data_IF_492122014361
#
_entry.id   IF_492122014361
#
_cell.length_a   1.000
_cell.length_b   1.000
_cell.length_c   1.000
_cell.angle_alpha   90.00
_cell.angle_beta   90.00
_cell.angle_gamma   90.00
#
_symmetry.space_group_name_H-M   'P 1'
#
loop_
_entity.id
_entity.type
_entity.pdbx_description
1 polymer ?
#
# COMPACT_ATOMS: atom_id res chain seq x y z
N UNK A 1 4.50 -28.23 -1.39
CA UNK A 1 3.55 -27.74 -2.69
C UNK A 1 4.31 -27.45 -4.00
N UNK A 2 4.53 -28.36 -4.84
CA UNK A 2 5.37 -28.10 -6.03
C UNK A 2 5.39 -27.44 -7.09
N UNK A 3 5.31 -26.40 -7.11
CA UNK A 3 5.81 -25.38 -8.66
C UNK A 3 6.67 -25.44 -9.39
N UNK A 4 6.41 -26.78 -10.20
CA UNK A 4 7.52 -26.90 -11.01
C UNK A 4 6.38 -27.28 -12.77
N UNK A 5 5.75 -26.23 -13.06
CA UNK A 5 4.97 -26.10 -14.68
C UNK A 5 4.51 -25.05 -14.78
N UNK A 6 4.64 -24.32 -15.85
CA UNK A 6 4.25 -22.86 -16.65
C UNK A 6 4.94 -21.78 -16.39
N UNK A 7 6.22 -22.02 -16.85
CA UNK A 7 6.92 -20.61 -17.12
C UNK A 7 7.37 -20.42 -18.61
N UNK A 8 6.81 -21.15 -19.86
CA UNK A 8 7.18 -21.48 -21.27
C UNK A 8 6.04 -20.28 -21.81
N UNK A 9 6.02 -18.96 -21.58
CA UNK A 9 5.34 -18.13 -22.97
C UNK A 9 5.51 -17.24 -22.88
N UNK A 10 6.51 -15.52 -22.96
CA UNK A 10 6.40 -14.76 -23.06
C UNK A 10 7.87 -14.30 -23.34
N UNK A 11 8.28 -14.74 -24.73
CA UNK A 11 9.48 -14.21 -25.35
C UNK A 11 8.94 -13.52 -26.73
N UNK A 12 8.50 -11.71 -26.86
CA UNK A 12 7.96 -10.90 -27.85
C UNK A 12 9.58 -10.04 -27.98
N UNK A 13 10.19 -10.04 -29.03
CA UNK A 13 11.34 -9.22 -29.09
C UNK A 13 10.82 -7.60 -29.67
N UNK A 14 11.72 -6.86 -28.59
CA UNK A 14 11.46 -5.28 -29.71
C UNK A 14 12.86 -4.62 -29.63
N UNK A 15 12.81 -4.09 -30.70
CA UNK A 15 13.64 -3.06 -31.71
C UNK A 15 14.39 -2.05 -31.10
N UNK A 16 15.86 -2.78 -31.48
CA UNK A 16 17.09 -1.43 -31.15
C UNK A 16 16.75 -0.25 -31.56
N UNK A 17 17.10 0.94 -30.79
CA UNK A 17 17.39 2.63 -30.89
C UNK A 17 18.20 3.27 -29.94
N UNK A 18 19.10 3.45 -30.33
CA UNK A 18 20.14 5.11 -29.98
C UNK A 18 20.45 5.48 -28.29
N UNK A 19 21.81 5.04 -28.55
CA UNK A 19 23.04 6.11 -28.64
C UNK A 19 22.91 7.25 -27.06
N UNK A 20 23.45 6.85 -26.15
CA UNK A 20 24.72 7.53 -25.73
C UNK A 20 24.35 8.64 -24.09
N UNK A 21 25.04 8.21 -22.65
CA UNK A 21 25.29 8.97 -22.45
C UNK A 21 26.39 8.73 -20.92
N UNK A 22 27.64 8.47 -20.32
CA UNK A 22 28.18 8.25 -19.59
C UNK A 22 28.56 9.14 -18.98
N UNK A 23 28.28 9.79 -17.58
CA UNK A 23 29.12 10.40 -16.58
C UNK A 23 28.44 9.67 -15.13
N UNK A 24 29.62 9.91 -14.29
CA UNK A 24 29.90 9.07 -13.34
C UNK A 24 30.14 10.17 -11.59
N UNK A 25 29.46 9.45 -10.80
CA UNK A 25 29.47 9.28 -9.27
C UNK A 25 28.43 10.31 -8.91
N UNK A 26 28.17 9.73 -7.51
CA UNK A 26 27.57 9.91 -6.60
C UNK A 26 26.84 8.98 -5.34
N UNK A 27 27.42 8.48 -4.53
CA UNK A 27 26.99 7.52 -3.54
C UNK A 27 25.57 8.65 -2.74
N UNK A 28 24.59 8.29 -2.19
CA UNK A 28 23.56 8.73 -1.40
C UNK A 28 22.28 7.36 -1.55
N UNK A 29 22.52 7.01 0.11
CA UNK A 29 22.06 5.63 0.76
C UNK A 29 20.23 5.68 0.45
N UNK A 30 19.86 4.65 0.22
CA UNK A 30 18.69 4.20 0.12
C UNK A 30 18.06 4.44 0.91
N UNK A 31 16.91 5.42 1.14
CA UNK A 31 15.63 5.25 2.43
C UNK A 31 14.94 4.97 1.39
N UNK A 32 14.07 4.05 2.36
CA UNK A 32 12.81 3.00 1.19
C UNK A 32 11.62 3.90 2.05
N UNK A 33 10.96 4.99 1.31
CA UNK A 33 9.63 5.54 2.24
C UNK A 33 8.28 5.25 0.94
N UNK A 34 7.78 4.78 1.46
CA UNK A 34 6.34 3.70 1.32
C UNK A 34 5.33 4.87 1.53
N UNK A 35 5.03 5.94 0.12
CA UNK A 35 4.34 6.72 0.37
C UNK A 35 3.34 6.58 -1.03
N UNK A 36 1.83 5.76 -0.78
CA UNK A 36 0.70 6.31 -1.08
C UNK A 36 -0.08 7.29 -1.21
N UNK A 37 -0.13 8.09 -1.84
CA UNK A 37 -0.73 9.24 -1.66
C UNK A 37 -0.69 9.60 -3.66
N UNK A 38 -2.30 9.30 -4.10
CA UNK A 38 -2.52 9.98 -5.53
C UNK A 38 -2.27 11.56 -5.13
N UNK A 39 -2.16 12.51 -6.18
CA UNK A 39 -1.85 13.84 -6.42
C UNK A 39 -2.92 14.51 -6.55
N UNK A 40 -2.78 15.68 -5.12
CA UNK A 40 -3.31 17.15 -5.65
C UNK A 40 -2.47 17.66 -4.84
N UNK A 41 -2.29 18.79 -6.19
CA UNK A 41 -1.32 19.88 -5.84
C UNK A 41 -1.21 20.85 -4.82
N UNK A 42 0.28 21.12 -4.34
CA UNK A 42 0.99 22.18 -3.75
C UNK A 42 -0.22 23.32 -2.66
N UNK A 43 0.72 23.51 -0.98
CA UNK A 43 1.26 24.38 -0.34
C UNK A 43 2.03 24.05 0.74
N UNK A 44 3.39 23.97 0.57
CA UNK A 44 4.36 23.73 1.70
C UNK A 44 3.74 24.39 2.98
N UNK A 45 3.58 23.19 4.58
CA UNK A 45 4.41 24.73 5.72
C UNK A 45 4.83 23.34 6.78
N UNK A 46 6.27 23.19 7.10
CA UNK A 46 6.34 22.28 8.05
C UNK A 46 5.86 22.57 9.27
N UNK A 47 5.42 21.75 10.26
CA UNK A 47 5.72 21.60 11.72
C UNK A 47 5.70 20.71 12.41
N UNK A 48 6.58 20.69 13.15
CA UNK A 48 7.68 19.48 14.24
C UNK A 48 6.63 18.72 14.76
N UNK A 49 6.41 17.29 14.94
CA UNK A 49 5.44 16.44 16.38
C UNK A 49 7.06 16.02 17.01
N UNK A 50 5.97 16.83 18.40
CA UNK A 50 6.49 15.87 19.76
C UNK A 50 5.14 15.20 20.08
N UNK A 51 5.78 13.75 20.63
CA UNK A 51 4.80 13.03 21.21
C UNK A 51 4.34 12.62 22.44
N UNK A 52 2.98 13.35 23.13
CA UNK A 52 2.38 12.35 24.16
C UNK A 52 0.99 13.52 23.78
N UNK A 53 0.19 12.54 23.67
CA UNK A 53 -0.85 12.11 24.48
C UNK A 53 -2.14 11.70 23.75
N UNK A 54 -3.20 10.32 24.25
CA UNK A 54 -4.09 10.05 23.62
C UNK A 54 -5.05 10.86 23.70
N UNK A 55 -5.60 11.79 22.82
CA UNK A 55 -7.04 12.55 22.97
C UNK A 55 -7.04 12.57 21.19
N UNK A 56 -8.51 12.31 20.74
CA UNK A 56 -8.80 12.24 19.47
C UNK A 56 -7.96 13.94 18.86
N UNK A 57 -8.05 13.91 18.03
CA UNK A 57 -7.00 15.04 17.49
C UNK A 57 -8.37 15.78 16.58
N UNK A 58 -8.20 16.82 17.69
CA UNK A 58 -9.27 17.93 17.30
C UNK A 58 -8.74 18.58 15.92
N UNK A 59 -9.24 17.92 14.89
CA UNK A 59 -8.76 18.64 13.35
C UNK A 59 -9.61 20.12 13.25
N UNK A 60 -8.48 20.97 13.30
CA UNK A 60 -8.87 22.28 13.37
C UNK A 60 -9.80 22.65 12.13
N UNK A 61 -10.72 23.60 12.61
CA UNK A 61 -11.64 24.71 11.92
C UNK A 61 -10.99 24.76 10.09
N UNK A 62 -12.02 23.87 9.45
CA UNK A 62 -12.22 24.47 8.00
C UNK A 62 -12.85 25.55 8.31
N UNK A 63 -11.72 26.63 7.72
CA UNK A 63 -12.20 27.72 7.97
C UNK A 63 -13.77 29.16 7.60
N UNK A 64 -14.04 29.89 8.26
CA UNK A 64 -14.71 30.72 7.87
C UNK A 64 -16.58 30.56 8.08
N UNK A 65 -17.39 30.98 8.87
CA UNK A 65 -18.14 31.39 8.90
C UNK A 65 -19.33 31.76 7.99
N UNK A 66 -20.40 31.03 7.02
CA UNK A 66 -21.43 31.27 6.82
C UNK A 66 -22.80 30.17 6.14
N UNK A 67 -22.44 29.11 6.46
CA UNK A 67 -23.16 27.56 5.56
C UNK A 67 -23.09 26.55 6.62
N UNK A 68 -22.97 26.57 7.70
CA UNK A 68 -22.99 25.85 8.87
C UNK A 68 -24.51 25.25 8.74
N UNK A 69 -24.49 23.86 8.38
CA UNK A 69 -25.71 22.66 8.52
C UNK A 69 -26.41 22.86 7.15
N UNK A 70 -25.60 23.21 6.47
CA UNK A 70 -26.46 22.18 4.38
C UNK A 70 -26.17 21.19 4.42
N UNK A 71 -26.96 20.42 3.36
CA UNK A 71 -27.30 18.56 3.61
C UNK A 71 -25.74 18.28 3.26
N UNK A 72 -24.61 18.89 2.37
CA UNK A 72 -23.67 18.62 1.95
C UNK A 72 -22.50 18.29 2.91
N UNK A 73 -22.73 19.99 3.87
CA UNK A 73 -21.94 19.33 4.71
C UNK A 73 -22.20 18.37 6.27
N UNK A 74 -24.03 17.88 6.09
CA UNK A 74 -24.06 17.11 7.20
C UNK A 74 -23.98 16.13 6.72
N UNK A 75 -23.91 15.58 5.04
CA UNK A 75 -23.32 14.21 4.75
C UNK A 75 -21.82 14.37 4.75
N UNK A 76 -20.93 15.07 4.44
CA UNK A 76 -19.64 15.33 5.21
C UNK A 76 -19.58 14.90 6.07
N UNK A 77 -19.91 15.42 7.35
CA UNK A 77 -19.56 15.35 8.78
C UNK A 77 -20.36 13.98 9.16
N UNK A 78 -21.16 13.29 8.64
CA UNK A 78 -21.87 11.85 8.91
C UNK A 78 -21.02 10.83 8.36
N UNK A 79 -20.36 10.75 7.21
CA UNK A 79 -18.94 10.21 6.68
C UNK A 79 -17.99 10.18 7.38
N UNK A 80 -17.33 11.28 7.83
CA UNK A 80 -16.27 11.22 8.56
C UNK A 80 -16.42 10.86 10.12
N UNK A 81 -17.45 11.02 10.83
CA UNK A 81 -17.78 10.73 12.23
C UNK A 81 -17.92 8.67 11.72
N UNK A 82 -18.36 8.35 10.86
CA UNK A 82 -18.78 6.98 10.47
C UNK A 82 -17.16 6.13 9.94
N UNK A 83 -16.82 6.70 9.43
CA UNK A 83 -15.24 6.11 8.93
C UNK A 83 -14.42 6.06 9.55
N UNK A 84 -14.29 6.85 11.46
CA UNK A 84 -13.46 6.58 12.39
C UNK A 84 -14.74 5.18 13.34
N UNK A 85 -15.60 5.77 13.56
CA UNK A 85 -16.37 4.94 14.56
C UNK A 85 -16.73 3.70 13.89
N UNK A 86 -17.27 3.34 12.64
CA UNK A 86 -17.34 2.31 11.69
C UNK A 86 -19.12 1.93 11.93
N UNK A 87 -19.59 2.32 13.01
CA UNK A 87 -20.99 2.19 13.44
C UNK A 87 -21.38 2.90 14.51
N UNK A 88 -22.61 3.35 14.11
CA UNK A 88 -22.84 4.45 15.41
C UNK A 88 -24.79 4.18 15.00
N UNK A 89 -25.02 5.09 15.92
CA UNK A 89 -26.84 5.01 15.49
C UNK A 89 -27.29 6.59 14.85
N UNK A 90 -28.99 6.74 14.52
CA UNK A 90 -29.09 7.53 13.96
C UNK A 90 -28.92 9.05 14.89
N UNK A 91 -29.69 8.46 16.18
CA UNK A 91 -29.46 9.28 17.44
C UNK A 91 -28.36 10.06 17.79
N UNK A 92 -27.53 9.11 17.91
CA UNK A 92 -25.89 9.31 18.34
C UNK A 92 -25.28 9.96 17.16
N UNK A 93 -25.55 10.06 15.89
CA UNK A 93 -24.86 10.81 14.58
C UNK A 93 -25.87 12.23 15.21
N UNK A 94 -27.00 12.40 15.22
CA UNK A 94 -27.54 13.88 15.50
C UNK A 94 -27.40 14.79 16.53
N UNK A 95 -26.85 13.52 17.57
CA UNK A 95 -26.74 14.14 19.01
C UNK A 95 -25.44 14.90 18.81
N UNK A 96 -24.34 13.78 18.32
CA UNK A 96 -22.99 14.74 18.04
C UNK A 96 -22.59 15.59 16.79
N UNK A 97 -23.60 15.80 15.84
CA UNK A 97 -23.37 17.41 14.96
C UNK A 97 -24.20 18.46 15.37
N UNK A 98 -25.16 18.23 16.48
CA UNK A 98 -25.95 19.49 17.28
C UNK A 98 -24.88 19.74 18.19
N UNK A 99 -23.91 19.03 18.74
CA UNK A 99 -23.01 19.72 19.75
C UNK A 99 -21.60 20.33 19.14
N UNK A 100 -21.22 19.47 17.63
CA UNK A 100 -20.39 20.49 16.59
C UNK A 100 -21.09 21.73 16.29
N UNK A 101 -22.05 21.84 16.26
CA UNK A 101 -22.54 22.73 15.04
C UNK A 101 -22.75 24.19 16.63
N UNK A 102 -23.82 23.53 17.16
CA UNK A 102 -24.44 24.60 18.33
C UNK A 102 -23.93 24.87 19.19
N UNK A 103 -22.94 23.87 19.38
CA UNK A 103 -22.24 24.29 20.82
C UNK A 103 -23.24 23.53 22.17
N UNK A 104 -22.04 23.22 23.36
CA UNK A 104 -22.69 23.11 24.67
C UNK A 104 -23.91 24.13 24.83
N UNK A 105 -25.16 23.71 25.35
CA UNK A 105 -25.98 24.66 26.20
C UNK A 105 -25.69 25.35 27.29
N UNK A 106 -26.02 26.57 26.53
CA UNK A 106 -25.63 27.77 27.98
C UNK A 106 -26.59 27.78 28.69
N UNK A 107 -26.73 27.06 29.84
CA UNK A 107 -27.79 26.89 30.78
C UNK A 107 -28.43 28.64 31.27
N UNK A 108 -27.29 29.23 31.68
CA UNK A 108 -27.68 30.76 31.74
C UNK A 108 -28.54 31.25 30.90
N UNK A 109 -28.14 31.27 30.11
CA UNK A 109 -28.75 32.30 28.51
C UNK A 109 -30.28 31.18 28.52
N UNK A 110 -30.30 29.82 28.09
CA UNK A 110 -30.94 29.51 28.24
C UNK A 110 -32.34 29.41 28.78
N UNK A 111 -32.38 29.69 30.29
CA UNK A 111 -33.31 30.09 31.41
C UNK A 111 -33.53 31.72 31.10
N UNK A 112 -32.70 33.02 31.07
CA UNK A 112 -32.92 34.00 30.85
C UNK A 112 -33.22 34.52 29.73
N UNK A 113 -33.13 33.77 28.48
CA UNK A 113 -33.35 34.18 27.04
C UNK A 113 -34.22 32.97 26.56
N UNK A 114 -35.74 33.44 26.23
CA UNK A 114 -36.69 32.25 25.48
C UNK A 114 -36.14 32.42 23.95
N UNK A 115 -36.39 33.49 23.37
CA UNK A 115 -35.20 33.32 21.81
C UNK A 115 -34.47 32.44 21.75
N UNK A 116 -33.38 32.63 22.32
CA UNK A 116 -32.41 32.29 22.32
C UNK A 116 -32.41 30.07 22.41
N UNK A 117 -33.81 30.36 23.50
CA UNK A 117 -33.85 28.97 23.62
C UNK A 117 -34.72 28.21 22.77
N UNK A 118 -35.80 29.20 21.64
CA UNK A 118 -36.75 28.42 20.64
C UNK A 118 -35.58 28.76 19.62
N UNK A 119 -35.12 29.51 19.36
CA UNK A 119 -34.02 29.66 18.37
C UNK A 119 -32.87 28.27 18.47
N UNK A 120 -32.17 28.06 19.45
CA UNK A 120 -31.62 26.45 19.49
C UNK A 120 -32.76 25.41 19.42
N UNK A 121 -33.76 25.14 19.82
CA UNK A 121 -34.80 23.98 19.41
C UNK A 121 -35.09 24.05 18.02
N UNK A 122 -35.24 25.30 17.27
CA UNK A 122 -35.55 24.81 16.24
C UNK A 122 -34.60 24.47 14.95
N UNK A 123 -33.01 25.01 15.30
CA UNK A 123 -31.73 24.25 14.85
C UNK A 123 -31.61 22.95 15.08
N UNK A 124 -31.67 22.72 16.03
CA UNK A 124 -31.84 21.04 16.41
C UNK A 124 -33.16 20.17 15.79
N UNK A 125 -34.05 20.94 15.56
CA UNK A 125 -35.02 19.99 14.73
C UNK A 125 -34.56 20.59 13.05
N UNK A 126 -34.00 21.48 12.83
CA UNK A 126 -33.43 21.45 11.09
C UNK A 126 -32.23 20.03 11.46
N UNK A 127 -31.30 20.29 12.45
CA UNK A 127 -30.06 19.28 11.97
C UNK A 127 -30.55 17.76 11.97
N UNK A 128 -31.46 17.63 13.13
CA UNK A 128 -32.18 16.35 13.17
C UNK A 128 -32.68 16.00 11.33
N UNK A 129 -33.44 16.86 10.48
CA UNK A 129 -34.35 16.68 9.75
C UNK A 129 -33.09 16.22 8.73
N UNK A 130 -32.14 17.17 8.41
CA UNK A 130 -31.18 16.89 7.58
C UNK A 130 -30.19 15.60 7.54
N UNK A 131 -30.36 15.28 8.65
CA UNK A 131 -29.60 13.82 9.09
C UNK A 131 -30.50 12.47 8.32
N UNK A 132 -31.64 13.13 8.63
CA UNK A 132 -32.66 11.83 7.95
C UNK A 132 -31.89 12.21 6.50
N UNK A 133 -32.17 13.17 6.06
CA UNK A 133 -31.86 13.65 4.08
C UNK A 133 -30.35 12.83 3.84
N UNK A 134 -29.50 13.05 4.65
CA UNK A 134 -28.12 12.70 4.63
C UNK A 134 -27.71 11.24 4.26
N UNK A 135 -28.51 10.72 5.33
CA UNK A 135 -28.65 9.22 5.97
C UNK A 135 -29.36 8.36 4.71
N UNK A 136 -30.33 8.42 3.80
CA UNK A 136 -31.15 8.15 3.35
C UNK A 136 -30.57 8.49 1.96
N UNK A 137 -29.97 9.22 1.16
CA UNK A 137 -29.23 9.50 0.18
C UNK A 137 -27.46 8.74 0.30
N UNK A 138 -27.31 8.98 1.59
CA UNK A 138 -25.98 8.05 1.67
C UNK A 138 -26.22 6.12 1.10
N UNK A 139 -27.10 5.73 1.84
CA UNK A 139 -27.84 4.38 1.68
C UNK A 139 -28.38 3.85 0.59
N UNK A 140 -28.72 4.85 -0.38
CA UNK A 140 -29.03 4.76 -1.67
C UNK A 140 -27.71 4.85 -2.48
N UNK A 141 -26.80 5.33 -2.18
CA UNK A 141 -25.37 5.76 -2.75
C UNK A 141 -24.43 4.38 -2.05
N UNK A 142 -25.29 3.49 -1.54
CA UNK A 142 -24.35 2.26 -0.45
C UNK A 142 -22.98 2.86 0.09
N UNK A 143 -22.59 3.78 0.18
CA UNK A 143 -21.83 4.63 1.02
C UNK A 143 -22.13 3.72 2.62
N UNK A 144 -23.32 3.98 3.39
CA UNK A 144 -23.37 3.46 4.73
C UNK A 144 -24.70 2.34 4.04
N UNK A 145 -24.57 1.95 5.62
CA UNK A 145 -26.18 0.37 5.61
C UNK A 145 -26.53 0.71 6.60
N UNK A 146 -27.98 0.16 6.68
CA UNK A 146 -29.27 0.69 7.71
C UNK A 146 -29.28 -0.85 8.21
N UNK A 147 -28.97 -0.91 9.56
CA UNK A 147 -29.41 -2.19 10.59
C UNK A 147 -29.82 -2.28 11.55
N UNK A 148 -31.41 -2.08 11.50
CA UNK A 148 -32.05 -1.37 12.40
C UNK A 148 -31.83 0.20 13.08
N UNK A 149 -31.47 0.01 14.29
CA UNK A 149 -31.26 1.23 14.91
C UNK A 149 -29.44 1.75 14.15
N UNK A 150 -28.82 0.07 13.81
CA UNK A 150 -27.11 0.31 13.26
C UNK A 150 -27.00 1.34 12.08
N UNK A 151 -26.43 2.22 11.50
CA UNK A 151 -25.82 2.94 10.42
C UNK A 151 -24.27 2.52 10.43
N UNK A 152 -23.84 1.58 9.38
CA UNK A 152 -22.82 1.13 9.48
C UNK A 152 -21.88 1.36 8.09
N UNK A 153 -20.61 1.86 8.18
CA UNK A 153 -19.97 2.83 7.23
C UNK A 153 -19.38 1.56 6.50
N UNK A 154 -19.71 1.44 5.18
CA UNK A 154 -18.89 0.60 4.01
C UNK A 154 -17.98 1.40 3.43
N UNK A 155 -17.88 2.31 2.88
CA UNK A 155 -17.10 3.42 1.98
C UNK A 155 -17.10 3.25 0.99
N UNK A 156 -16.66 4.39 0.08
CA UNK A 156 -16.53 4.58 -1.36
C UNK A 156 -16.68 3.80 -2.45
N UNK A 157 -15.65 2.80 -2.12
CA UNK A 157 -15.48 1.76 -3.24
C UNK A 157 -16.70 0.82 -3.63
N UNK A 158 -17.81 1.05 -2.83
CA UNK A 158 -19.12 0.06 -2.78
C UNK A 158 -19.83 1.18 -4.31
N UNK A 159 -19.37 2.37 -3.90
CA UNK A 159 -20.24 3.27 -5.50
C UNK A 159 -19.63 2.92 -6.71
N UNK A 160 -17.94 2.57 -6.41
CA UNK A 160 -17.88 2.27 -8.00
C UNK A 160 -18.05 1.06 -8.81
N UNK A 161 -18.45 0.27 -7.55
CA UNK A 161 -18.69 -1.10 -7.71
C UNK A 161 -20.65 -1.17 -8.76
N UNK A 162 -21.18 -0.24 -8.26
CA UNK A 162 -22.59 0.23 -8.54
C UNK A 162 -22.39 0.97 -9.94
N UNK A 163 -21.73 1.69 -10.20
CA UNK A 163 -22.10 2.40 -11.34
C UNK A 163 -21.30 1.90 -12.06
N UNK A 164 -21.39 0.34 -12.54
CA UNK A 164 -20.58 -0.29 -13.14
C UNK A 164 -21.62 -1.45 -13.01
N UNK A 165 -22.83 -1.41 -12.34
CA UNK A 165 -23.51 -2.66 -12.47
C UNK A 165 -24.80 -2.20 -12.78
N UNK A 166 -25.33 -1.17 -12.40
CA UNK A 166 -26.68 -0.28 -13.14
C UNK A 166 -26.78 0.09 -14.68
N UNK A 167 -25.66 -0.55 -15.06
CA UNK A 167 -25.65 -0.60 -17.05
C UNK A 167 -25.40 -2.28 -16.74
N UNK A 168 -26.17 -3.11 -17.43
CA UNK A 168 -26.00 -4.75 -17.58
C UNK A 168 -24.58 -5.31 -18.27
N UNK A 169 -23.49 -4.79 -16.92
CA UNK A 169 -22.44 -5.73 -17.63
C UNK A 169 -22.09 -6.22 -16.39
N UNK A 170 -22.38 -8.12 -16.06
CA UNK A 170 -21.40 -8.22 -15.22
C UNK A 170 -20.13 -8.16 -15.08
N UNK A 171 -20.04 -8.42 -13.92
CA UNK A 171 -18.38 -8.01 -13.54
C UNK A 171 -17.64 -9.32 -13.72
N UNK A 172 -17.80 -9.18 -15.38
CA UNK A 172 -17.02 -10.45 -15.69
C UNK A 172 -15.15 -9.66 -15.75
N UNK A 173 -14.72 -8.94 -15.05
CA UNK A 173 -13.64 -8.66 -14.59
C UNK A 173 -13.05 -8.80 -13.19
N UNK A 174 -13.92 -9.36 -12.35
CA UNK A 174 -13.90 -9.68 -11.21
C UNK A 174 -12.71 -10.92 -11.33
N UNK A 175 -12.85 -12.12 -11.94
CA UNK A 175 -11.85 -13.09 -11.68
C UNK A 175 -10.61 -12.42 -12.40
N UNK A 176 -10.48 -11.63 -13.67
CA UNK A 176 -9.23 -10.92 -14.22
C UNK A 176 -8.52 -10.52 -12.52
N UNK A 177 -9.35 -9.06 -12.12
CA UNK A 177 -8.71 -8.31 -10.75
C UNK A 177 -8.57 -9.48 -9.60
N UNK A 178 -8.91 -10.65 -9.38
CA UNK A 178 -8.92 -11.36 -8.63
C UNK A 178 -7.10 -12.04 -8.74
N UNK A 179 -7.39 -12.97 -10.47
CA UNK A 179 -6.31 -13.06 -10.60
C UNK A 179 -4.95 -12.23 -10.67
N UNK A 180 -4.92 -10.77 -11.11
CA UNK A 180 -4.27 -9.79 -10.92
C UNK A 180 -3.53 -9.81 -9.31
N UNK A 181 -4.39 -9.81 -8.38
CA UNK A 181 -4.09 -9.73 -7.13
C UNK A 181 -3.36 -10.30 -7.19
N UNK A 182 -3.20 -11.82 -6.99
CA UNK A 182 -2.76 -13.06 -6.83
C UNK A 182 -1.51 -13.03 -7.59
N UNK A 183 -1.00 -12.33 -8.62
CA UNK A 183 -0.24 -12.49 -9.61
C UNK A 183 0.93 -11.14 -8.80
N UNK A 184 0.29 -10.24 -8.39
CA UNK A 184 1.40 -9.05 -7.55
C UNK A 184 1.55 -9.71 -6.42
N UNK A 185 0.87 -10.24 -5.15
CA UNK A 185 0.93 -11.05 -4.05
C UNK A 185 1.90 -11.77 -4.17
N UNK A 186 1.92 -13.24 -5.27
CA UNK A 186 3.96 -13.66 -5.34
C UNK A 186 4.67 -12.99 -5.69
N UNK A 187 4.41 -12.20 -6.60
CA UNK A 187 5.52 -11.12 -6.98
C UNK A 187 6.03 -10.65 -5.86
N UNK A 188 5.43 -9.79 -5.12
CA UNK A 188 5.97 -8.90 -3.66
C UNK A 188 6.29 -9.89 -3.01
N UNK A 189 6.04 -10.90 -2.47
CA UNK A 189 6.58 -11.82 -1.99
C UNK A 189 7.86 -12.90 -2.51
N UNK A 190 8.11 -12.95 -3.89
CA UNK A 190 9.43 -12.91 -4.15
C UNK A 190 10.60 -11.25 -4.00
N UNK A 191 10.31 -10.77 -4.31
CA UNK A 191 10.72 -9.31 -4.02
C UNK A 191 10.86 -9.07 -2.63
N UNK A 192 9.85 -8.98 -1.54
CA UNK A 192 10.46 -9.42 -0.24
C UNK A 192 12.25 -10.10 0.55
N UNK A 193 11.73 -11.71 -0.31
CA UNK A 193 12.42 -12.51 -0.22
C UNK A 193 13.83 -12.15 -0.89
N UNK A 194 13.86 -11.80 -1.93
CA UNK A 194 15.34 -11.03 -2.38
C UNK A 194 15.91 -9.76 -1.72
N UNK A 195 14.88 -9.13 -0.78
CA UNK A 195 15.70 -7.84 -0.20
C UNK A 195 16.14 -8.39 0.84
N UNK A 196 15.31 -9.20 1.39
CA UNK A 196 16.35 -9.76 2.73
C UNK A 196 17.19 -10.71 2.50
N UNK A 197 17.39 -11.56 1.68
CA UNK A 197 18.50 -12.42 1.02
C UNK A 197 20.10 -11.06 0.34
N UNK A 198 19.56 -10.29 -0.25
CA UNK A 198 20.50 -9.25 -0.42
C UNK A 198 20.87 -8.50 0.58
N UNK A 199 20.07 -8.08 1.93
CA UNK A 199 20.63 -7.58 3.01
C UNK A 199 21.54 -7.93 3.70
N UNK A 200 21.28 -9.73 4.00
CA UNK A 200 21.96 -10.87 4.30
C UNK A 200 23.21 -10.52 3.83
N UNK A 201 23.59 -10.39 2.04
CA UNK A 201 24.67 -10.74 1.46
C UNK A 201 25.61 -9.32 1.85
N UNK A 202 25.05 -7.84 1.69
CA UNK A 202 25.89 -7.35 2.11
C UNK A 202 25.84 -6.83 3.42
N UNK A 203 25.49 -7.20 4.67
CA UNK A 203 25.94 -7.21 5.89
C UNK A 203 27.09 -8.19 6.35
N UNK A 204 26.94 -9.68 5.39
CA UNK A 204 28.19 -10.62 5.37
C UNK A 204 29.34 -9.89 4.80
N UNK A 205 29.15 -9.35 3.58
CA UNK A 205 30.21 -8.81 2.98
C UNK A 205 30.67 -7.65 3.88
N UNK A 206 30.24 -6.70 4.24
CA UNK A 206 30.34 -5.79 5.28
C UNK A 206 31.39 -6.15 6.05
N UNK A 207 30.95 -7.22 7.08
CA UNK A 207 32.10 -8.07 8.01
C UNK A 207 33.16 -8.78 7.59
N UNK A 208 33.14 -9.11 6.49
CA UNK A 208 34.29 -9.98 5.78
C UNK A 208 35.02 -9.18 5.16
N UNK A 209 35.23 -8.06 5.03
CA UNK A 209 36.12 -7.16 4.38
C UNK A 209 37.71 -7.17 4.55
N UNK A 210 37.79 -7.79 5.85
CA UNK A 210 39.11 -7.86 5.80
C UNK A 210 39.77 -8.52 5.84
N UNK A 211 39.15 -10.33 5.12
CA UNK A 211 40.12 -11.38 5.42
C UNK A 211 39.91 -11.94 3.77
N UNK A 212 39.27 -11.31 2.86
CA UNK A 212 39.18 -11.97 1.52
C UNK A 212 39.68 -11.23 0.38
N UNK A 213 41.24 -11.27 0.01
CA UNK A 213 41.45 -11.23 -1.60
C UNK A 213 41.00 -11.44 -2.44
N UNK A 214 40.11 -12.76 -2.72
CA UNK A 214 40.10 -13.37 -3.45
C UNK A 214 39.18 -13.17 -4.43
N UNK A 215 38.69 -13.56 -5.56
CA UNK A 215 37.92 -12.89 -6.83
C UNK A 215 36.93 -12.87 -6.29
N UNK A 216 35.74 -11.33 -6.78
CA UNK A 216 34.42 -10.90 -5.92
C UNK A 216 33.86 -11.12 -7.66
N UNK A 217 32.56 -11.96 -7.63
CA UNK A 217 31.71 -12.16 -8.94
C UNK A 217 30.24 -10.47 -8.46
N UNK A 218 30.43 -9.80 -9.20
CA UNK A 218 29.78 -8.66 -9.44
C UNK A 218 28.40 -9.31 -9.11
N UNK A 219 26.58 -8.63 -8.75
CA UNK A 219 25.60 -8.58 -9.19
C UNK A 219 25.06 -7.10 -10.25
N UNK A 220 24.40 -7.82 -11.23
CA UNK A 220 23.51 -8.82 -11.31
C UNK A 220 24.71 -10.21 -12.41
N UNK A 221 24.70 -11.25 -12.04
CA UNK A 221 24.93 -12.46 -12.58
C UNK A 221 24.13 -13.43 -12.33
N UNK A 222 24.31 -14.49 -13.71
CA UNK A 222 24.00 -16.03 -13.46
C UNK A 222 24.81 -16.96 -14.02
N UNK A 223 24.56 -18.18 -13.67
CA UNK A 223 25.24 -19.32 -12.98
C UNK A 223 24.83 -20.48 -14.18
N UNK A 224 25.85 -20.75 -14.56
CA UNK A 224 25.82 -22.42 -15.45
C UNK A 224 26.55 -23.12 -14.58
N UNK A 225 25.91 -24.19 -14.15
CA UNK A 225 26.99 -25.41 -12.92
C UNK A 225 26.84 -26.50 -13.90
N UNK A 226 27.65 -27.18 -14.05
CA UNK A 226 27.77 -28.94 -14.52
C UNK A 226 27.52 -29.31 -13.11
N UNK A 227 26.70 -30.48 -13.17
CA UNK A 227 26.59 -31.49 -12.19
C UNK A 227 27.37 -33.14 -12.24
N UNK A 228 28.46 -32.84 -13.23
CA UNK A 228 29.83 -33.57 -12.99
C UNK A 228 30.66 -33.29 -13.29
N UNK A 229 31.75 -33.81 -12.33
CA UNK A 229 33.25 -33.39 -12.38
C UNK A 229 33.98 -33.61 -13.82
N UNK A 230 33.54 -34.43 -14.44
CA UNK A 230 33.99 -34.76 -16.05
C UNK A 230 33.43 -34.39 -17.12
N UNK A 231 32.88 -33.13 -17.21
CA UNK A 231 31.54 -32.22 -17.69
C UNK A 231 32.74 -31.61 -18.69
N UNK A 232 32.89 -31.57 -20.25
CA UNK A 232 33.35 -30.89 -20.89
C UNK A 232 32.63 -29.57 -21.19
N UNK A 233 32.97 -28.68 -21.14
CA UNK A 233 32.06 -27.27 -20.91
C UNK A 233 33.09 -25.99 -22.25
N UNK A 234 31.93 -25.97 -23.39
CA UNK A 234 32.93 -25.06 -24.54
C UNK A 234 31.96 -24.40 -24.84
N UNK A 235 32.71 -22.88 -24.10
CA UNK A 235 31.90 -21.75 -24.67
C UNK A 235 32.35 -21.25 -25.48
N UNK A 236 31.35 -21.17 -26.58
CA UNK A 236 31.90 -19.64 -28.60
C UNK A 236 30.69 -18.67 -27.79
N UNK A 237 31.90 -17.64 -27.93
CA UNK A 237 31.28 -16.42 -28.16
C UNK A 237 31.17 -16.05 -29.45
N UNK A 238 30.26 -15.00 -29.74
CA UNK A 238 29.83 -14.49 -31.01
C UNK A 238 29.59 -12.87 -30.85
N UNK A 239 29.27 -12.13 -32.16
CA UNK A 239 28.62 -11.28 -31.72
C UNK A 239 28.82 -9.83 -31.02
N UNK A 240 30.44 -10.14 -30.93
CA UNK A 240 31.37 -9.40 -29.95
C UNK A 240 30.81 -9.48 -28.34
N UNK A 241 30.76 -11.14 -28.02
CA UNK A 241 30.40 -11.14 -26.71
C UNK A 241 28.81 -11.17 -26.37
N UNK A 242 28.31 -10.54 -27.45
CA UNK A 242 26.44 -10.45 -26.93
C UNK A 242 26.11 -12.05 -27.07
N UNK A 243 26.60 -12.79 -27.79
CA UNK A 243 25.85 -14.44 -27.75
C UNK A 243 26.71 -15.10 -27.43
N UNK A 244 26.36 -16.04 -26.22
CA UNK A 244 27.20 -17.46 -25.66
C UNK A 244 26.77 -18.92 -26.27
N UNK A 245 27.37 -19.86 -26.96
CA UNK A 245 26.82 -20.83 -27.25
C UNK A 245 27.76 -21.88 -26.36
N UNK A 246 27.32 -22.28 -25.34
CA UNK A 246 27.79 -23.52 -24.24
C UNK A 246 27.10 -24.57 -24.79
N UNK A 247 28.45 -25.81 -25.03
CA UNK A 247 28.00 -26.92 -25.58
C UNK A 247 28.62 -27.61 -23.90
N UNK A 248 28.11 -28.56 -23.43
CA UNK A 248 28.51 -29.19 -22.72
C UNK A 248 27.76 -30.88 -23.23
N UNK A 249 28.77 -31.62 -22.06
CA UNK A 249 28.11 -33.15 -22.38
C UNK A 249 27.63 -33.75 -21.60
N UNK A 250 26.94 -33.34 -20.52
CA UNK A 250 26.24 -33.58 -19.65
C UNK A 250 24.93 -32.51 -19.65
N UNK A 251 24.27 -32.94 -18.32
CA UNK A 251 23.32 -31.97 -17.96
C UNK A 251 23.28 -30.91 -17.29
N UNK A 252 23.12 -29.57 -16.76
CA UNK A 252 23.78 -28.94 -16.30
C UNK A 252 22.51 -27.71 -16.11
N UNK A 253 22.89 -27.07 -14.68
CA UNK A 253 21.72 -26.40 -14.00
C UNK A 253 22.40 -24.83 -14.42
N UNK A 254 20.68 -24.07 -14.19
CA UNK A 254 21.51 -22.64 -14.79
C UNK A 254 20.53 -21.61 -13.67
N UNK A 255 21.27 -21.23 -13.01
CA UNK A 255 20.84 -20.32 -11.93
C UNK A 255 20.62 -18.96 -12.49
N UNK A 256 19.50 -18.39 -12.66
CA UNK A 256 19.32 -16.68 -12.36
C UNK A 256 19.77 -16.41 -10.93
N UNK A 257 19.65 -15.06 -11.23
CA UNK A 257 20.31 -13.88 -10.04
C UNK A 257 19.28 -13.89 -8.91
N UNK A 258 18.22 -14.59 -8.97
CA UNK A 258 17.13 -14.63 -7.88
C UNK A 258 17.39 -15.89 -6.91
N UNK A 259 17.69 -17.20 -7.83
CA UNK A 259 17.87 -18.24 -7.38
C UNK A 259 19.88 -17.74 -6.36
N UNK A 260 20.66 -17.60 -7.08
CA UNK A 260 21.85 -17.43 -6.79
C UNK A 260 21.87 -16.56 -5.33
N UNK A 261 21.47 -15.31 -5.35
CA UNK A 261 20.88 -14.69 -4.12
C UNK A 261 20.09 -15.38 -3.14
N UNK A 262 19.49 -15.98 -3.40
CA UNK A 262 18.72 -16.74 -2.26
C UNK A 262 19.79 -18.03 -1.41
N UNK A 263 20.17 -18.77 -2.59
CA UNK A 263 20.62 -19.95 -1.88
C UNK A 263 22.16 -19.20 -1.26
N UNK A 264 22.87 -18.21 -1.78
CA UNK A 264 23.80 -18.07 -0.84
C UNK A 264 23.60 -17.14 0.74
N UNK A 265 22.44 -16.39 0.43
CA UNK A 265 21.83 -15.60 1.79
C UNK A 265 21.42 -17.02 2.32
N UNK A 266 21.04 -18.19 1.81
CA UNK A 266 20.50 -19.10 2.91
C UNK A 266 21.71 -19.78 3.40
N UNK A 267 22.71 -20.20 2.87
CA UNK A 267 24.26 -21.02 3.42
C UNK A 267 24.66 -20.29 4.68
N UNK A 268 25.09 -18.18 4.16
CA UNK A 268 25.74 -17.81 5.50
C UNK A 268 24.41 -17.87 6.60
N UNK A 269 23.24 -17.89 6.43
CA UNK A 269 22.23 -17.91 7.75
C UNK A 269 22.50 -19.33 8.40
N UNK A 270 22.75 -20.47 7.69
CA UNK A 270 22.77 -21.79 8.38
C UNK A 270 24.10 -21.71 8.99
N UNK A 271 25.44 -21.19 8.36
CA UNK A 271 26.97 -21.12 9.23
C UNK A 271 26.79 -20.26 10.11
N UNK A 272 25.96 -19.66 10.55
CA UNK A 272 25.92 -18.51 11.47
C UNK A 272 25.27 -19.19 12.83
N UNK A 273 23.76 -19.92 12.52
CA UNK A 273 23.46 -20.95 13.85
C UNK A 273 24.07 -22.04 14.45
N UNK A 274 25.05 -22.31 13.38
CA UNK A 274 26.42 -23.34 14.14
C UNK A 274 27.22 -23.06 14.57
N UNK A 275 27.46 -21.53 14.88
CA UNK A 275 28.41 -20.86 15.77
C UNK A 275 27.97 -20.52 16.90
N UNK A 276 26.60 -20.12 17.18
CA UNK A 276 26.15 -19.71 18.75
C UNK A 276 25.60 -21.42 19.20
N UNK A 277 25.78 -22.44 18.57
CA UNK A 277 25.43 -23.34 19.24
C UNK A 277 26.19 -24.22 19.97
N UNK A 278 27.69 -23.42 19.48
CA UNK A 278 29.30 -23.81 19.92
C UNK A 278 29.62 -23.22 21.60
N UNK A 279 28.74 -22.87 22.29
CA UNK A 279 28.96 -21.59 23.24
C UNK A 279 28.80 -22.29 24.34
#
# INVERSE_FOLDING_TARGET
MDYSKSLNSYINPVNTGDSLSVNNVSSTGYTFEMLTTETDSVHSNQYNLDSRNNSLPYMGALGNSSTKGTLKQVAVRICTLLKVRRISTQTDIADNLIMEYLGPIDSIRAVNDPVYQKNRESSEKSIRRRVYDAINVLISARIIDKSNKNIIWKGISSINHILCSDNSQSCDNLPLIQQNIRKKLVEYERLQYLYFSLKTIIENNANTKAVNNGQKTLLPCCLVIANSKDSNISCIYRNNKSEVAIQVNSIVDFLDQYEIINRVAACIRTTAVDSDQLV
#
